data_IF_049938839666
#
_entry.id   IF_049938839666
#
_cell.length_a   1.000
_cell.length_b   1.000
_cell.length_c   1.000
_cell.angle_alpha   90.00
_cell.angle_beta   90.00
_cell.angle_gamma   90.00
#
_symmetry.space_group_name_H-M   'P 1'
#
loop_
_entity.id
_entity.type
_entity.pdbx_description
1 polymer ?
#
# COMPACT_ATOMS: atom_id res chain seq x y z
N UNK A 1 20.88 -3.41 5.39
CA UNK A 1 20.43 -3.29 6.41
C UNK A 1 20.38 -3.71 7.26
N UNK A 2 21.86 -4.32 7.68
CA UNK A 2 21.64 -5.21 8.51
C UNK A 2 21.86 -4.94 10.05
N UNK A 3 22.08 -3.48 10.35
CA UNK A 3 22.67 -2.83 11.64
C UNK A 3 21.26 -2.51 11.94
N UNK A 4 20.18 -2.43 11.75
CA UNK A 4 18.56 -1.86 12.42
C UNK A 4 17.95 -2.83 13.39
N UNK A 5 18.82 -4.24 13.21
CA UNK A 5 18.00 -5.05 14.20
C UNK A 5 18.80 -4.88 16.09
N UNK A 6 19.72 -4.02 15.88
CA UNK A 6 20.05 -3.81 17.22
C UNK A 6 19.61 -2.66 17.58
N UNK A 7 18.64 -1.85 17.20
CA UNK A 7 18.19 -0.88 17.52
C UNK A 7 17.68 -0.78 18.69
N UNK A 8 17.46 -0.53 19.61
CA UNK A 8 16.40 -0.46 20.88
C UNK A 8 15.48 0.33 21.05
N UNK A 9 14.42 -0.46 21.26
CA UNK A 9 13.09 -0.05 20.79
C UNK A 9 12.87 1.33 21.37
N UNK A 10 12.19 2.40 20.45
CA UNK A 10 12.24 3.81 20.76
C UNK A 10 10.85 4.42 19.89
N UNK A 11 9.59 5.09 20.92
CA UNK A 11 8.60 5.52 20.23
C UNK A 11 7.65 4.15 19.95
N UNK A 12 7.15 4.01 18.85
CA UNK A 12 6.13 2.99 18.35
C UNK A 12 6.92 1.68 17.87
N UNK A 13 8.53 1.88 17.53
CA UNK A 13 9.21 0.77 17.14
C UNK A 13 9.68 0.13 18.21
N UNK A 14 9.24 -1.52 18.11
CA UNK A 14 9.88 -2.16 19.51
C UNK A 14 10.80 -3.01 18.89
N UNK A 15 11.47 -3.22 20.55
CA UNK A 15 12.79 -3.76 20.14
C UNK A 15 12.67 -4.77 19.00
N UNK A 16 13.49 -5.51 18.02
CA UNK A 16 13.64 -6.38 16.87
C UNK A 16 12.49 -5.93 16.13
N UNK A 17 11.95 -4.86 15.55
CA UNK A 17 11.40 -4.20 14.87
C UNK A 17 11.64 -4.80 13.50
N UNK A 18 10.55 -5.26 12.55
CA UNK A 18 10.71 -6.35 11.30
C UNK A 18 10.71 -5.19 10.07
N UNK A 19 12.10 -4.54 10.03
CA UNK A 19 12.80 -3.39 9.17
C UNK A 19 13.07 -3.91 7.62
N UNK A 20 13.30 -5.34 7.85
CA UNK A 20 13.14 -6.27 6.59
C UNK A 20 11.96 -6.08 5.36
N UNK A 21 11.42 -5.97 6.10
CA UNK A 21 9.38 -5.86 5.47
C UNK A 21 9.97 -4.37 4.84
N UNK A 22 10.13 -3.51 5.76
CA UNK A 22 10.09 -1.92 5.27
C UNK A 22 10.65 -1.73 4.03
N UNK A 23 12.18 -2.83 3.50
CA UNK A 23 12.74 -2.37 2.99
C UNK A 23 11.86 -3.26 1.72
N UNK A 24 11.47 -4.23 2.01
CA UNK A 24 10.76 -4.91 0.54
C UNK A 24 9.89 -3.69 0.36
N UNK A 25 8.66 -3.22 0.90
CA UNK A 25 8.27 -1.94 0.59
C UNK A 25 8.36 -0.84 0.21
N UNK A 26 9.66 -0.77 0.44
CA UNK A 26 10.59 0.25 0.10
C UNK A 26 11.35 0.14 -2.04
N UNK A 27 11.88 -1.23 -1.71
CA UNK A 27 12.13 -1.35 -2.77
C UNK A 27 10.59 -1.99 -4.10
N UNK A 28 9.70 -2.21 -3.86
CA UNK A 28 8.16 -2.18 -4.35
C UNK A 28 7.76 -0.95 -4.72
N UNK A 29 8.00 0.06 -4.13
CA UNK A 29 7.21 1.96 -3.54
C UNK A 29 8.43 2.27 -5.07
N UNK A 30 9.71 1.94 -4.96
CA UNK A 30 10.64 2.53 -6.05
C UNK A 30 10.10 1.62 -7.38
N UNK A 31 10.03 0.35 -7.62
CA UNK A 31 9.67 -0.14 -8.67
C UNK A 31 8.08 0.48 -9.64
N UNK A 32 7.18 0.71 -8.19
CA UNK A 32 6.12 1.87 -8.75
C UNK A 32 6.62 3.10 -9.36
N UNK A 33 7.54 3.64 -8.49
CA UNK A 33 7.69 4.82 -8.95
C UNK A 33 8.27 5.05 -10.26
N UNK A 34 9.14 4.40 -10.38
CA UNK A 34 10.08 4.16 -12.25
C UNK A 34 9.03 3.77 -13.17
N UNK A 35 7.77 3.04 -12.85
CA UNK A 35 6.93 2.70 -13.39
C UNK A 35 6.16 4.09 -14.03
N UNK A 36 5.34 5.01 -13.03
CA UNK A 36 5.08 5.83 -13.23
C UNK A 36 5.88 6.90 -13.49
N UNK A 37 7.30 6.95 -13.76
CA UNK A 37 7.95 8.19 -14.15
C UNK A 37 7.24 7.59 -15.86
N UNK A 38 7.82 6.37 -15.99
CA UNK A 38 7.00 6.13 -17.55
C UNK A 38 6.12 6.41 -18.04
N UNK A 39 5.48 6.11 -17.08
CA UNK A 39 3.87 6.35 -17.74
C UNK A 39 3.87 7.72 -18.01
N UNK A 40 4.55 9.21 -17.36
CA UNK A 40 4.39 10.26 -17.31
C UNK A 40 4.90 10.70 -18.89
N UNK A 41 5.64 9.74 -19.75
CA UNK A 41 6.37 10.46 -21.04
C UNK A 41 5.10 9.57 -21.71
N UNK A 42 3.73 9.26 -21.67
CA UNK A 42 2.85 8.84 -22.13
C UNK A 42 1.56 9.68 -22.06
N UNK A 43 2.12 10.81 -21.51
CA UNK A 43 0.43 11.60 -21.10
C UNK A 43 1.07 13.18 -21.90
N UNK A 44 1.27 12.75 -23.30
CA UNK A 44 1.65 14.04 -24.42
C UNK A 44 0.59 14.54 -24.82
N UNK A 45 0.51 15.73 -24.41
CA UNK A 45 -0.68 16.72 -24.83
C UNK A 45 -1.80 16.58 -26.04
N UNK A 46 -0.49 16.40 -26.77
CA UNK A 46 -0.73 16.45 -28.58
C UNK A 46 -1.63 14.70 -28.89
N UNK A 47 -1.64 14.25 -27.84
CA UNK A 47 -2.24 12.48 -27.88
C UNK A 47 -3.80 13.08 -27.78
N UNK A 48 -4.84 13.63 -28.47
CA UNK A 48 -5.85 13.68 -27.98
C UNK A 48 -6.86 12.30 -28.75
N UNK A 49 -7.81 11.83 -27.94
CA UNK A 49 -8.54 11.02 -28.33
C UNK A 49 -8.95 10.81 -29.23
N UNK A 50 -8.15 9.47 -30.31
CA UNK A 50 -8.70 9.99 -31.72
C UNK A 50 -9.80 9.39 -32.52
N UNK A 51 -10.99 8.79 -31.56
CA UNK A 51 -12.57 8.66 -31.65
C UNK A 51 -12.89 8.08 -29.99
N UNK A 52 -14.14 7.62 -30.41
CA UNK A 52 -14.67 6.69 -28.96
C UNK A 52 -13.90 5.93 -28.58
N UNK A 53 -13.21 4.76 -29.51
CA UNK A 53 -12.41 4.17 -28.41
C UNK A 53 -11.55 4.55 -27.61
N UNK A 54 -10.68 5.46 -28.18
CA UNK A 54 -9.59 6.49 -27.18
C UNK A 54 -10.09 6.72 -26.63
N UNK A 55 -11.52 7.47 -26.08
CA UNK A 55 -11.98 7.98 -25.03
C UNK A 55 -12.73 6.91 -23.60
N UNK A 56 -12.88 6.00 -24.18
CA UNK A 56 -13.43 4.71 -23.62
C UNK A 56 -12.02 4.13 -22.82
N UNK A 57 -10.84 3.87 -23.18
CA UNK A 57 -9.60 3.45 -22.82
C UNK A 57 -8.75 4.40 -21.83
N UNK A 58 -9.42 5.67 -22.33
CA UNK A 58 -8.90 6.78 -21.40
C UNK A 58 -9.78 6.92 -20.33
N UNK A 59 -10.82 6.67 -19.98
CA UNK A 59 -11.86 6.40 -18.90
C UNK A 59 -11.35 5.63 -18.14
N UNK A 60 -11.21 4.29 -18.75
CA UNK A 60 -10.62 3.01 -17.64
C UNK A 60 -9.43 3.35 -17.28
N UNK A 61 -8.60 3.84 -17.87
CA UNK A 61 -6.65 4.21 -17.52
C UNK A 61 -7.19 4.99 -16.52
N UNK A 62 -8.08 5.96 -16.97
CA UNK A 62 -8.21 6.76 -15.60
C UNK A 62 -9.26 6.78 -14.29
N UNK A 63 -9.47 5.42 -14.09
CA UNK A 63 -10.42 5.08 -13.33
C UNK A 63 -9.63 4.14 -12.31
N UNK A 64 -8.54 3.91 -13.54
CA UNK A 64 -7.61 2.56 -12.67
C UNK A 64 -6.57 3.21 -12.06
N UNK A 65 -6.10 4.20 -12.71
CA UNK A 65 -5.07 5.21 -11.59
C UNK A 65 -5.74 5.60 -10.81
N UNK A 66 -6.89 5.94 -10.41
CA UNK A 66 -7.46 6.73 -9.01
C UNK A 66 -7.86 5.44 -8.26
N UNK A 67 -7.96 4.34 -8.41
CA UNK A 67 -8.29 3.65 -7.59
C UNK A 67 -6.85 2.99 -7.04
N UNK A 68 -5.70 2.74 -7.88
CA UNK A 68 -4.41 2.57 -7.57
C UNK A 68 -3.49 3.91 -6.42
N UNK A 69 -4.08 4.75 -7.00
CA UNK A 69 -4.05 6.04 -5.86
C UNK A 69 -4.77 5.93 -4.63
N UNK A 70 -5.76 5.63 -4.53
CA UNK A 70 -6.51 5.46 -3.21
C UNK A 70 -5.76 4.33 -2.57
N UNK A 71 -5.31 3.09 -2.85
CA UNK A 71 -4.81 2.68 -2.29
C UNK A 71 -3.61 2.35 -1.83
N UNK A 72 -2.57 3.07 -2.24
CA UNK A 72 -1.48 3.56 -1.95
C UNK A 72 -1.47 4.16 -1.09
N UNK A 73 -2.59 5.44 -1.43
CA UNK A 73 -2.98 6.75 -0.12
C UNK A 73 -3.44 5.65 0.99
N UNK A 74 -4.32 4.55 0.96
CA UNK A 74 -4.38 4.26 2.31
C UNK A 74 -3.35 2.97 2.97
N UNK A 75 -2.72 2.73 2.74
CA UNK A 75 -1.51 1.99 2.88
C UNK A 75 -0.40 2.75 3.41
N UNK A 76 -0.22 4.15 2.82
CA UNK A 76 0.56 5.07 3.22
C UNK A 76 0.28 5.61 4.91
N UNK A 77 -1.23 5.37 4.64
CA UNK A 77 -1.61 6.37 5.55
C UNK A 77 -1.74 4.83 7.48
N UNK A 78 -1.88 3.86 6.68
CA UNK A 78 -2.07 2.62 8.12
C UNK A 78 -0.61 2.82 8.07
N UNK A 79 0.63 2.26 7.23
CA UNK A 79 2.35 2.51 7.57
C UNK A 79 2.50 3.53 8.22
N UNK A 80 2.08 4.98 8.39
CA UNK A 80 2.68 5.77 9.07
C UNK A 80 1.67 5.51 10.30
N UNK A 81 0.29 5.53 10.27
CA UNK A 81 -0.26 5.60 12.00
C UNK A 81 0.12 4.50 12.90
N UNK A 82 0.49 3.19 11.75
CA UNK A 82 0.91 1.71 12.74
C UNK A 82 -0.26 1.39 12.83
N UNK A 83 -1.40 1.26 12.25
CA UNK A 83 -2.91 1.14 12.56
C UNK A 83 -2.80 -0.38 11.14
N UNK A 84 -3.45 -1.46 12.10
CA UNK A 84 -3.80 -2.44 10.59
C UNK A 84 -4.87 -1.94 9.60
N UNK A 85 -4.26 -2.46 8.09
CA UNK A 85 -4.86 -1.49 7.35
C UNK A 85 -5.98 -3.02 7.24
N UNK A 86 -7.26 -2.92 6.20
CA UNK A 86 -8.01 -3.79 5.91
C UNK A 86 -7.32 -5.14 5.20
N UNK A 87 -7.90 -6.47 5.10
CA UNK A 87 -7.29 -7.18 4.64
C UNK A 87 -6.59 -6.76 2.77
N UNK A 88 -5.69 -7.21 2.56
CA UNK A 88 -5.18 -6.84 1.27
C UNK A 88 -6.05 -7.22 -0.34
N UNK A 89 -6.60 -8.29 0.09
CA UNK A 89 -8.22 -8.51 -1.24
C UNK A 89 -8.84 -7.80 -1.07
N UNK A 90 -9.44 -7.21 0.23
CA UNK A 90 -10.20 -5.96 0.06
C UNK A 90 -10.17 -4.90 -0.23
N UNK A 91 -8.96 -4.51 0.14
CA UNK A 91 -8.10 -3.33 -0.20
C UNK A 91 -7.74 -3.13 -1.77
N UNK A 92 -7.71 -4.19 -2.41
CA UNK A 92 -7.09 -4.39 -3.64
C UNK A 92 -8.69 -4.18 -4.82
N UNK A 93 -9.58 -4.87 -4.39
CA UNK A 93 -10.77 -5.28 -4.93
C UNK A 93 -11.02 -4.10 -5.99
N UNK A 94 -11.16 -2.98 -5.80
CA UNK A 94 -11.59 -1.94 -6.66
C UNK A 94 -10.37 -1.80 -7.62
N UNK A 95 -8.96 -1.43 -7.60
CA UNK A 95 -8.15 -1.52 -8.15
C UNK A 95 -7.88 -2.77 -9.26
N UNK A 96 -8.62 -4.01 -8.90
CA UNK A 96 -8.43 -5.15 -9.65
C UNK A 96 -9.62 -5.53 -10.25
N UNK A 97 -10.83 -4.98 -9.95
CA UNK A 97 -11.82 -4.83 -10.89
C UNK A 97 -11.49 -3.36 -12.17
N UNK A 98 -11.19 -2.50 -11.64
CA UNK A 98 -10.64 -1.32 -13.00
C UNK A 98 -9.73 -1.79 -13.80
N UNK A 99 -8.71 -2.46 -13.37
CA UNK A 99 -7.77 -3.56 -13.75
C UNK A 99 -8.58 -4.41 -14.85
N UNK A 100 -9.39 -5.33 -14.54
CA UNK A 100 -10.02 -5.99 -15.29
C UNK A 100 -10.99 -5.61 -16.56
N UNK A 101 -11.31 -4.60 -15.98
CA UNK A 101 -12.51 -3.30 -17.12
C UNK A 101 -11.54 -2.73 -18.11
N UNK A 102 -10.19 -2.46 -17.94
CA UNK A 102 -9.20 -2.02 -18.72
C UNK A 102 -8.80 -2.92 -19.73
N UNK A 103 -8.61 -4.15 -19.34
CA UNK A 103 -8.57 -5.26 -20.38
C UNK A 103 -9.20 -5.74 -21.11
N UNK A 104 -10.38 -5.87 -20.66
CA UNK A 104 -12.10 -5.65 -21.34
C UNK A 104 -12.11 -4.56 -22.30
N UNK A 105 -11.72 -3.53 -22.20
CA UNK A 105 -11.83 -2.59 -23.23
C UNK A 105 -10.83 -2.61 -24.06
N UNK A 106 -9.81 -3.06 -23.94
CA UNK A 106 -8.21 -3.06 -24.54
C UNK A 106 -9.11 -4.39 -25.54
N UNK A 107 -9.16 -5.70 -25.05
CA UNK A 107 -9.68 -6.92 -25.71
C UNK A 107 -10.59 -6.49 -26.74
N UNK A 108 -11.94 -5.82 -26.60
CA UNK A 108 -13.16 -5.15 -27.33
C UNK A 108 -12.67 -4.35 -28.30
N UNK A 109 -11.98 -3.68 -28.21
CA UNK A 109 -11.17 -2.53 -29.08
C UNK A 109 -11.24 -2.97 -30.13
N UNK A 110 -11.14 -2.31 -31.71
CA UNK A 110 -11.32 -2.51 -32.58
C UNK A 110 -9.86 -2.23 -33.31
N UNK A 111 -8.41 -2.81 -33.27
CA UNK A 111 -7.07 -2.57 -33.32
C UNK A 111 -7.06 -2.16 -34.95
N UNK A 112 -7.46 -1.54 -35.91
CA UNK A 112 -7.31 -1.62 -37.34
C UNK A 112 -5.98 -0.98 -37.70
N UNK A 113 -5.32 -1.84 -38.29
CA UNK A 113 -3.97 -1.82 -38.99
C UNK A 113 -3.44 -0.32 -39.61
N UNK A 114 -4.42 0.64 -39.78
CA UNK A 114 -3.89 1.82 -40.51
C UNK A 114 -4.01 3.04 -39.28
N UNK A 115 -4.73 2.34 -38.03
CA UNK A 115 -4.50 3.04 -36.13
C UNK A 115 -3.99 2.90 -35.79
N UNK A 116 -3.13 1.66 -35.92
CA UNK A 116 -2.30 0.78 -34.89
C UNK A 116 -0.95 1.89 -34.52
N UNK A 117 -0.54 2.90 -35.34
CA UNK A 117 0.32 4.31 -34.79
C UNK A 117 -0.11 4.84 -34.06
N UNK A 118 -1.36 5.40 -34.52
CA UNK A 118 -1.74 6.42 -33.36
C UNK A 118 -2.40 6.09 -31.92
N UNK A 119 -2.59 4.60 -32.11
CA UNK A 119 -2.60 3.95 -30.55
C UNK A 119 -1.82 3.05 -29.84
N UNK A 120 -0.43 3.43 -30.49
CA UNK A 120 0.74 2.62 -29.68
C UNK A 120 0.82 3.07 -28.88
N UNK A 121 0.89 4.80 -28.68
CA UNK A 121 1.00 4.95 -27.25
C UNK A 121 0.17 5.30 -25.92
N UNK A 122 -1.52 4.80 -26.51
CA UNK A 122 -2.66 4.48 -25.82
C UNK A 122 -2.48 3.23 -25.09
N UNK A 123 -2.14 1.75 -26.14
CA UNK A 123 -2.01 0.85 -25.60
C UNK A 123 -0.42 0.77 -24.79
N UNK A 124 0.81 1.19 -24.93
CA UNK A 124 2.08 1.56 -24.08
C UNK A 124 1.34 1.91 -22.82
N UNK A 125 0.25 3.42 -22.64
CA UNK A 125 0.15 3.82 -21.55
C UNK A 125 -0.79 2.93 -20.32
N UNK A 126 -1.60 2.17 -21.25
CA UNK A 126 -2.83 1.20 -20.84
C UNK A 126 -1.88 0.04 -20.25
N UNK A 127 -0.75 -0.64 -20.65
CA UNK A 127 0.40 -2.14 -20.27
C UNK A 127 1.05 -1.44 -19.27
N UNK A 128 1.55 0.16 -18.87
CA UNK A 128 2.29 0.19 -17.76
C UNK A 128 1.07 0.75 -16.77
N UNK A 129 0.03 1.12 -16.86
CA UNK A 129 -1.30 1.01 -15.71
C UNK A 129 -1.42 -0.04 -14.84
N UNK A 130 -1.38 -0.88 -15.98
CA UNK A 130 -1.79 -2.58 -15.59
C UNK A 130 -0.89 -2.81 -14.76
N UNK A 131 0.71 -2.76 -14.98
CA UNK A 131 2.31 -2.94 -14.20
C UNK A 131 1.88 -2.57 -13.03
N UNK A 132 1.38 -0.60 -13.23
CA UNK A 132 1.62 -0.20 -11.76
C UNK A 132 0.29 -0.59 -10.30
N UNK A 133 -0.43 -1.64 -11.18
CA UNK A 133 -1.84 -1.98 -10.19
C UNK A 133 -1.32 -3.37 -9.75
N UNK A 134 -0.30 -4.13 -10.48
CA UNK A 134 -0.05 -5.40 -10.11
C UNK A 134 1.05 -5.07 -9.27
N UNK A 135 1.61 -3.60 -9.35
CA UNK A 135 2.80 -3.52 -8.43
C UNK A 135 2.07 -2.74 -6.91
N UNK A 136 1.31 -2.20 -7.18
CA UNK A 136 0.27 -1.67 -5.77
C UNK A 136 -0.14 -3.23 -4.93
N UNK A 137 -0.98 -3.99 -6.03
CA UNK A 137 -1.02 -5.51 -4.85
C UNK A 137 -0.01 -6.10 -4.26
N UNK A 138 1.05 -5.77 -4.74
CA UNK A 138 1.88 -6.43 -4.30
C UNK A 138 2.62 -5.14 -2.93
N UNK A 139 2.72 -4.09 -2.97
CA UNK A 139 2.51 -3.48 -1.94
C UNK A 139 1.89 -3.28 -1.10
N UNK A 140 0.38 -3.84 -1.07
CA UNK A 140 -0.33 -4.53 -0.26
C UNK A 140 -0.28 -5.24 0.71
N UNK A 141 0.15 -6.40 0.17
CA UNK A 141 0.56 -7.51 0.60
C UNK A 141 1.80 -7.46 1.21
N UNK A 142 2.76 -6.85 1.15
CA UNK A 142 4.23 -6.15 2.12
C UNK A 142 3.59 -5.64 3.30
N UNK A 143 2.62 -4.90 2.78
CA UNK A 143 2.19 -3.70 4.49
C UNK A 143 1.39 -4.60 4.86
N UNK A 144 0.77 -4.92 4.42
CA UNK A 144 -0.45 -6.60 5.22
C UNK A 144 0.42 -7.40 6.55
N UNK A 145 1.52 -7.52 5.71
CA UNK A 145 2.79 -8.51 6.22
C UNK A 145 3.45 -7.98 7.03
N UNK A 146 4.34 -6.85 7.35
CA UNK A 146 4.65 -5.20 7.88
C UNK A 146 3.56 -5.15 9.11
N UNK A 147 2.38 -5.23 8.86
CA UNK A 147 1.01 -4.99 10.15
C UNK A 147 1.27 -6.22 10.79
N UNK A 148 1.17 -7.65 10.58
CA UNK A 148 1.01 -8.26 11.50
C UNK A 148 2.50 -8.52 11.90
N UNK A 149 3.57 -8.68 11.19
CA UNK A 149 4.84 -8.96 12.15
C UNK A 149 5.36 -7.51 13.10
N UNK A 150 4.82 -6.36 12.82
CA UNK A 150 4.96 -5.03 13.75
C UNK A 150 4.22 -5.55 14.45
N UNK A 151 3.17 -6.17 14.92
CA UNK A 151 2.34 -5.64 16.34
C UNK A 151 1.11 -4.24 15.95
N UNK A 152 0.64 -3.84 14.50
CA UNK A 152 0.08 -2.82 14.38
C UNK A 152 -1.18 -2.95 15.40
N UNK A 153 -1.48 -1.79 15.58
CA UNK A 153 -2.90 -1.92 17.07
C UNK A 153 -4.48 -1.87 15.83
N UNK A 154 -5.41 -2.25 16.21
CA UNK A 154 -6.46 -2.22 15.21
C UNK A 154 -6.67 -1.25 15.42
N UNK A 155 -7.83 -1.41 15.10
CA UNK A 155 -8.87 0.82 15.22
C UNK A 155 -9.65 0.71 16.51
N UNK A 156 -9.94 -0.39 16.98
CA UNK A 156 -10.60 -1.05 18.35
C UNK A 156 -9.75 -0.72 19.47
N UNK A 157 -8.29 -0.77 19.47
CA UNK A 157 -7.97 -1.19 20.57
C UNK A 157 -7.26 0.27 21.41
N UNK A 158 -8.17 0.89 21.55
CA UNK A 158 -8.59 2.47 22.41
C UNK A 158 -8.91 1.98 23.39
N UNK A 159 -9.36 0.98 23.87
CA UNK A 159 -9.88 1.18 25.42
C UNK A 159 -8.26 0.06 26.71
N UNK A 160 -7.86 0.46 27.45
CA UNK A 160 -7.34 0.14 28.74
C UNK A 160 -6.89 0.62 29.52
N UNK A 161 -7.19 1.91 30.45
CA UNK A 161 -6.17 2.45 31.40
C UNK A 161 -5.36 1.33 31.90
N UNK A 162 -3.88 2.19 31.94
CA UNK A 162 -3.28 1.45 32.97
C UNK A 162 -3.82 1.55 34.49
N UNK A 163 -4.11 0.21 35.01
CA UNK A 163 -4.33 0.10 35.87
C UNK A 163 -2.84 0.66 36.77
N UNK A 164 -3.21 1.35 38.21
CA UNK A 164 -1.80 2.03 38.91
C UNK A 164 -1.58 0.34 39.97
N UNK A 165 -0.46 0.29 39.64
CA UNK A 165 0.06 -0.93 40.46
C UNK A 165 -0.10 -0.23 42.07
N UNK A 166 -0.31 -1.36 42.78
CA UNK A 166 -0.81 -1.53 44.08
C UNK A 166 0.56 -1.00 44.91
N UNK A 167 0.43 0.11 46.02
CA UNK A 167 1.89 0.46 46.88
C UNK A 167 2.04 -0.75 47.45
N UNK A 168 3.62 -0.49 47.88
CA UNK A 168 4.39 -1.53 48.80
C UNK A 168 3.61 -1.80 49.98
N UNK A 169 3.71 -3.30 50.73
CA UNK A 169 2.94 -3.91 51.36
C UNK A 169 3.67 -3.07 52.37
N UNK A 170 3.28 -2.04 53.37
CA UNK A 170 3.54 -1.81 54.99
C UNK A 170 4.33 -3.10 55.44
N UNK A 171 5.62 -2.89 56.33
CA UNK A 171 6.01 -4.42 57.13
C UNK A 171 5.64 -3.61 58.40
N UNK A 172 5.14 -5.23 58.77
CA UNK A 172 4.67 -5.48 59.81
C UNK A 172 5.66 -5.33 60.88
N UNK A 173 5.44 -4.60 62.61
CA UNK A 173 6.33 -4.47 63.31
C UNK A 173 6.44 -5.74 64.02
N UNK A 174 7.59 -6.25 64.00
CA UNK A 174 8.36 -7.18 64.99
C UNK A 174 7.97 -7.19 66.42
N UNK A 175 7.23 -8.37 66.76
CA UNK A 175 7.12 -8.51 68.17
C UNK A 175 8.32 -8.49 68.85
N UNK A 176 8.69 -7.90 69.79
CA UNK A 176 9.59 -7.93 70.94
C UNK A 176 9.25 -8.84 71.78
N UNK A 177 9.55 -10.11 71.75
CA UNK A 177 9.19 -10.74 72.97
C UNK A 177 10.24 -11.01 73.76
N UNK A 178 10.70 -11.20 75.20
CA UNK A 178 11.81 -11.33 76.17
C UNK A 178 12.08 -10.17 76.69
N UNK A 179 12.16 -10.06 78.18
CA UNK A 179 12.34 -11.18 79.09
C UNK A 179 11.43 -10.20 80.76
#
# INVERSE_FOLDING_TARGET
ANLARWEPGHGRFRLQHPWKQYLKIGTLARECAYKVDALSSYLNPHVQPVDEMGSRVEAACRELSTECGRVLKELALATRKMKRPKPADAMVASSRAAADNLKLVLDTSKWDRQRLVELVPIAALAAVLLEIAETTERIADAVVELSSKAHFKSADSAVSPEQPSPPPAAALPVSSGGA
#
